data_IF_721944160737
#
_entry.id   IF_721944160737
#
_cell.length_a   1.000
_cell.length_b   1.000
_cell.length_c   1.000
_cell.angle_alpha   90.00
_cell.angle_beta   90.00
_cell.angle_gamma   90.00
#
_symmetry.space_group_name_H-M   'P 1'
#
loop_
_entity.id
_entity.type
_entity.pdbx_description
1 polymer ?
#
# COMPACT_ATOMS: atom_id res chain seq x y z
N UNK A 1 31.76 17.89 10.54
CA UNK A 1 32.07 18.62 9.24
C UNK A 1 31.01 20.06 9.80
N UNK A 2 30.05 20.27 10.66
CA UNK A 2 29.69 21.23 11.65
C UNK A 2 28.05 21.51 10.13
N UNK A 3 28.21 20.87 9.26
CA UNK A 3 27.08 21.46 8.04
C UNK A 3 25.85 21.15 9.10
N UNK A 4 24.86 22.11 9.09
CA UNK A 4 23.36 22.27 9.56
C UNK A 4 22.47 21.57 8.21
N UNK A 5 21.95 20.27 9.04
CA UNK A 5 20.81 19.64 8.08
C UNK A 5 19.27 19.63 8.65
N UNK A 6 18.52 20.36 7.74
CA UNK A 6 17.32 20.65 8.05
C UNK A 6 15.83 19.51 7.23
N UNK A 7 15.08 19.43 8.00
CA UNK A 7 13.86 18.77 6.84
C UNK A 7 12.24 19.54 7.48
N UNK A 8 11.52 19.20 6.71
CA UNK A 8 9.80 19.47 6.73
C UNK A 8 9.13 18.40 7.21
N UNK A 9 9.23 17.94 8.58
CA UNK A 9 8.35 17.35 9.04
C UNK A 9 6.99 17.32 8.96
N UNK A 10 6.08 16.31 8.84
CA UNK A 10 5.12 16.31 8.85
C UNK A 10 3.53 16.81 7.35
N UNK A 11 4.89 17.90 6.80
CA UNK A 11 4.15 18.39 5.51
C UNK A 11 3.54 17.46 4.79
N UNK A 12 4.27 16.44 3.90
CA UNK A 12 3.92 15.85 2.87
C UNK A 12 2.95 14.43 3.42
N UNK A 13 2.59 14.41 5.10
CA UNK A 13 1.80 12.90 5.29
C UNK A 13 0.55 12.72 4.45
N UNK A 14 -0.43 14.06 4.40
CA UNK A 14 -1.56 13.75 3.72
C UNK A 14 -1.14 13.71 2.43
N UNK A 15 -0.61 14.46 1.83
CA UNK A 15 -0.56 14.13 0.11
C UNK A 15 0.35 12.66 -0.06
N UNK A 16 1.10 11.98 0.51
CA UNK A 16 1.61 10.59 0.35
C UNK A 16 0.55 9.47 1.09
N UNK A 17 -0.26 9.55 2.20
CA UNK A 17 -1.59 8.66 2.27
C UNK A 17 -3.07 9.04 0.89
N UNK A 18 -2.85 10.01 0.46
CA UNK A 18 -3.89 10.16 -0.92
C UNK A 18 -3.39 9.66 -2.28
N UNK A 19 -2.06 9.94 -2.44
CA UNK A 19 -1.18 8.85 -3.27
C UNK A 19 -1.55 7.49 -3.14
N UNK A 20 -1.27 6.98 -2.13
CA UNK A 20 -1.20 5.33 -1.49
C UNK A 20 -2.40 4.77 -1.75
N UNK A 21 -3.46 5.80 -1.43
CA UNK A 21 -5.12 5.31 -1.66
C UNK A 21 -5.09 5.63 -3.37
N UNK A 22 -4.94 6.92 -3.83
CA UNK A 22 -4.79 7.00 -5.74
C UNK A 22 -4.73 5.87 -6.32
N UNK A 23 -2.95 5.17 -6.02
CA UNK A 23 -2.34 4.07 -6.48
C UNK A 23 -3.52 3.02 -6.20
N UNK A 24 -3.59 2.35 -5.02
CA UNK A 24 -4.59 1.45 -4.77
C UNK A 24 -6.24 1.29 -5.32
N UNK A 25 -6.13 2.23 -5.43
CA UNK A 25 -7.91 2.47 -6.12
C UNK A 25 -7.44 2.36 -7.91
N UNK A 26 -6.21 3.12 -8.22
CA UNK A 26 -6.20 2.94 -9.73
C UNK A 26 -5.97 1.54 -10.10
N UNK A 27 -4.87 0.82 -9.39
CA UNK A 27 -4.73 -0.73 -9.35
C UNK A 27 -5.93 -1.65 -9.00
N UNK A 28 -6.10 -1.40 -8.80
CA UNK A 28 -7.83 -2.36 -7.90
C UNK A 28 -9.35 -2.01 -8.82
N UNK A 29 -9.49 -1.14 -9.52
CA UNK A 29 -9.90 -0.77 -10.34
C UNK A 29 -9.89 -0.46 -11.75
N UNK A 30 -8.18 -0.83 -12.27
CA UNK A 30 -7.87 -0.70 -13.69
C UNK A 30 -8.18 0.50 -14.12
N UNK A 31 -7.94 1.58 -13.68
CA UNK A 31 -8.05 2.93 -13.56
C UNK A 31 -7.55 3.63 -15.49
N UNK A 32 -5.91 3.03 -15.74
CA UNK A 32 -5.60 3.65 -16.93
C UNK A 32 -6.34 2.52 -17.86
N UNK A 33 -6.56 1.78 -17.42
CA UNK A 33 -6.68 0.66 -18.60
C UNK A 33 -8.04 1.02 -19.27
N UNK A 34 -8.98 1.49 -17.98
CA UNK A 34 -10.57 1.82 -18.17
C UNK A 34 -10.25 3.05 -19.45
N UNK A 35 -9.53 3.77 -19.30
CA UNK A 35 -9.00 5.43 -20.16
C UNK A 35 -8.94 4.92 -21.10
N UNK A 36 -8.06 4.21 -21.25
CA UNK A 36 -7.72 3.40 -22.57
C UNK A 36 -8.78 2.92 -23.33
N UNK A 37 -9.29 2.00 -22.62
CA UNK A 37 -10.42 1.63 -22.96
C UNK A 37 -11.69 2.53 -23.34
N UNK A 38 -12.29 3.14 -22.81
CA UNK A 38 -13.11 4.44 -23.26
C UNK A 38 -12.31 5.17 -24.34
N UNK A 39 -11.11 5.82 -24.46
CA UNK A 39 -10.94 6.24 -25.36
C UNK A 39 -10.63 5.69 -26.95
N UNK A 40 -10.42 4.10 -27.03
CA UNK A 40 -10.48 3.55 -27.81
C UNK A 40 -11.68 3.39 -28.24
N UNK A 41 -12.94 3.60 -28.00
CA UNK A 41 -14.45 3.48 -28.53
C UNK A 41 -14.43 1.93 -28.31
N UNK A 42 -13.85 1.24 -27.96
CA UNK A 42 -13.70 -0.06 -27.76
C UNK A 42 -15.38 -0.66 -26.80
N UNK A 43 -16.24 0.97 -25.64
CA UNK A 43 -16.73 0.45 -25.24
C UNK A 43 -18.23 0.43 -25.82
N UNK A 44 -18.19 0.63 -27.13
CA UNK A 44 -19.49 0.24 -27.81
C UNK A 44 -19.42 -0.86 -28.51
N UNK A 45 -18.90 -1.44 -28.29
CA UNK A 45 -18.50 -2.98 -29.09
C UNK A 45 -18.52 -3.93 -27.72
N UNK A 46 -18.04 -4.11 -26.60
CA UNK A 46 -17.95 -4.64 -25.33
C UNK A 46 -18.24 -4.08 -24.46
N UNK A 47 -18.41 -4.69 -22.90
CA UNK A 47 -18.49 -4.14 -21.52
C UNK A 47 -16.97 -4.43 -21.27
N UNK A 48 -15.97 -3.73 -20.51
CA UNK A 48 -15.09 -3.62 -19.64
C UNK A 48 -15.19 -5.18 -18.77
N UNK A 49 -14.28 -5.98 -18.87
CA UNK A 49 -14.18 -6.82 -17.75
C UNK A 49 -14.37 -6.07 -15.92
N UNK A 50 -15.53 -6.96 -15.29
CA UNK A 50 -15.30 -6.34 -13.95
C UNK A 50 -13.78 -6.14 -13.37
N UNK A 51 -13.64 -5.52 -12.44
CA UNK A 51 -12.60 -4.99 -11.54
C UNK A 51 -12.48 -5.58 -10.09
N UNK A 52 -11.92 -5.49 -9.13
CA UNK A 52 -11.70 -5.41 -8.08
C UNK A 52 -11.95 -4.67 -6.92
N UNK A 53 -13.51 -5.50 -6.04
CA UNK A 53 -13.63 -4.41 -5.14
C UNK A 53 -12.95 -4.01 -4.02
N UNK A 54 -12.98 -2.92 -3.67
CA UNK A 54 -12.40 -2.37 -2.29
C UNK A 54 -12.88 -1.83 -1.34
N UNK A 55 -14.37 -1.34 -0.98
CA UNK A 55 -15.01 -1.88 0.01
C UNK A 55 -15.10 -2.86 0.90
N UNK A 56 -14.86 -2.83 1.99
CA UNK A 56 -15.62 -3.85 2.84
C UNK A 56 -14.05 -4.99 3.03
N UNK A 57 -12.96 -4.79 2.27
CA UNK A 57 -11.57 -5.34 2.04
C UNK A 57 -11.05 -5.52 3.32
N UNK A 58 -9.60 -6.15 3.53
CA UNK A 58 -9.06 -6.23 4.47
C UNK A 58 -7.24 -5.09 3.76
N UNK A 59 -7.30 -4.13 4.72
CA UNK A 59 -6.10 -3.46 4.47
C UNK A 59 -4.81 -3.74 5.98
N UNK A 60 -3.85 -4.34 4.52
CA UNK A 60 -2.51 -4.44 5.32
C UNK A 60 -1.96 -2.92 5.87
N UNK A 61 -1.13 -2.40 6.37
CA UNK A 61 -0.62 -1.58 6.25
C UNK A 61 1.39 -1.54 6.81
N UNK A 62 2.26 -1.82 6.20
CA UNK A 62 3.97 -2.08 6.80
C UNK A 62 4.44 -0.72 7.48
N UNK A 63 4.52 -0.62 8.28
CA UNK A 63 4.59 0.77 8.97
C UNK A 63 3.75 1.81 9.04
N UNK A 64 3.20 2.09 10.87
CA UNK A 64 2.12 2.61 11.32
C UNK A 64 2.59 3.65 11.48
N UNK A 65 3.20 4.99 11.01
CA UNK A 65 4.05 6.06 11.36
C UNK A 65 2.73 6.95 11.16
N UNK A 66 3.08 8.22 10.96
CA UNK A 66 2.50 9.53 10.56
C UNK A 66 1.52 8.90 9.40
N UNK A 67 2.43 8.47 8.02
CA UNK A 67 1.15 8.47 6.82
C UNK A 67 0.87 6.78 6.81
N UNK A 68 1.44 6.36 7.15
CA UNK A 68 0.71 4.75 7.67
C UNK A 68 -0.54 5.28 8.34
N UNK A 69 -1.25 6.34 9.38
CA UNK A 69 -1.94 6.28 10.22
C UNK A 69 -2.95 7.03 9.66
N UNK A 70 -2.56 8.22 8.59
CA UNK A 70 -3.29 8.87 7.64
C UNK A 70 -3.64 8.00 7.03
N UNK A 71 -3.11 6.72 6.16
CA UNK A 71 -3.61 5.72 5.33
C UNK A 71 -4.89 4.76 5.92
N UNK A 72 -4.17 4.54 7.77
CA UNK A 72 -5.16 3.92 8.20
C UNK A 72 -6.93 4.73 8.40
N UNK A 73 -6.60 5.97 8.12
CA UNK A 73 -7.88 7.00 8.98
C UNK A 73 -9.11 6.83 7.45
N UNK A 74 -8.23 6.64 6.09
CA UNK A 74 -9.03 6.50 4.90
C UNK A 74 -10.03 5.70 4.66
N UNK A 75 -8.84 4.33 5.28
CA UNK A 75 -9.72 2.75 5.28
C UNK A 75 -10.89 2.72 6.13
N UNK A 76 -11.43 3.17 6.84
CA UNK A 76 -13.05 3.66 7.99
C UNK A 76 -13.23 4.01 6.62
N UNK A 77 -13.56 5.16 5.85
CA UNK A 77 -14.39 5.66 4.90
C UNK A 77 -14.87 4.34 3.80
N UNK A 78 -14.11 3.31 3.90
CA UNK A 78 -14.27 2.61 2.70
C UNK A 78 -14.73 0.94 3.49
N UNK A 79 -15.24 0.87 4.72
CA UNK A 79 -15.68 0.40 5.39
C UNK A 79 -14.46 -0.92 5.63
N UNK A 80 -13.31 -1.09 5.56
CA UNK A 80 -12.29 -1.74 5.37
C UNK A 80 -11.95 -2.17 6.96
N UNK A 81 -11.26 -3.46 7.42
CA UNK A 81 -10.51 -3.80 8.47
C UNK A 81 -8.75 -3.45 8.24
N UNK A 82 -8.69 -3.20 8.88
CA UNK A 82 -7.55 -2.66 9.38
C UNK A 82 -6.31 -3.07 9.96
N UNK A 83 -5.32 -3.71 9.53
CA UNK A 83 -3.99 -4.27 10.33
C UNK A 83 -2.80 -3.94 10.09
N UNK A 84 -1.93 -4.15 10.94
CA UNK A 84 -0.22 -3.16 11.11
C UNK A 84 0.77 -3.95 11.07
N UNK A 85 2.14 -4.23 10.00
CA UNK A 85 3.53 -4.54 10.83
C UNK A 85 4.34 -3.48 11.31
N UNK A 86 4.65 -3.51 12.23
CA UNK A 86 5.52 -2.15 12.99
C UNK A 86 6.74 -3.13 14.15
N UNK A 87 7.64 -2.48 14.39
CA UNK A 87 8.46 -2.91 15.12
C UNK A 87 8.35 -3.29 16.58
N UNK A 88 7.34 -2.86 16.70
CA UNK A 88 6.27 -2.90 18.45
C UNK A 88 5.00 -2.64 17.97
N UNK A 89 4.01 -3.20 18.83
CA UNK A 89 2.50 -2.69 18.38
C UNK A 89 2.35 -1.90 19.60
N UNK A 90 1.50 -0.73 18.79
CA UNK A 90 1.06 0.41 19.17
C UNK A 90 -0.04 0.20 20.10
N UNK A 91 -0.11 1.26 21.24
CA UNK A 91 -1.29 0.85 22.69
C UNK A 91 -2.23 1.50 22.10
N UNK A 92 -2.01 2.78 21.51
CA UNK A 92 -2.95 3.77 20.58
C UNK A 92 -3.74 3.64 19.92
N UNK A 93 -3.64 1.94 18.84
CA UNK A 93 -4.41 2.12 17.99
C UNK A 93 -5.35 0.73 18.33
N UNK A 94 -6.55 0.73 17.55
CA UNK A 94 -7.53 -0.87 18.12
C UNK A 94 -7.10 -1.66 17.03
N UNK A 95 -6.21 -1.28 15.38
CA UNK A 95 -5.73 -2.10 14.61
C UNK A 95 -4.48 -3.86 14.82
N UNK A 96 -5.37 -4.62 13.84
CA UNK A 96 -4.41 -6.00 14.56
C UNK A 96 -3.07 -5.69 13.97
N UNK A 97 -2.20 -5.93 15.26
CA UNK A 97 -0.83 -5.74 15.07
C UNK A 97 -0.26 -7.00 14.63
N UNK A 98 0.78 -7.60 13.90
CA UNK A 98 1.60 -8.72 13.44
C UNK A 98 2.98 -8.08 13.16
N UNK A 99 3.61 -9.37 13.75
CA UNK A 99 4.81 -9.04 14.04
C UNK A 99 5.98 -8.87 13.12
N UNK A 100 5.48 -9.04 11.80
CA UNK A 100 6.22 -8.88 10.30
C UNK A 100 5.32 -8.93 9.31
N UNK A 101 5.69 -8.21 8.15
CA UNK A 101 5.52 -8.24 6.86
C UNK A 101 5.01 -9.56 6.24
N UNK A 102 5.19 -10.74 6.46
CA UNK A 102 4.93 -11.80 6.18
C UNK A 102 3.27 -12.51 6.34
N UNK A 103 3.35 -12.59 8.01
CA UNK A 103 2.52 -12.62 8.65
C UNK A 103 1.12 -11.79 8.52
N UNK A 104 1.59 -10.26 8.32
CA UNK A 104 0.33 -9.86 8.04
C UNK A 104 -0.27 -9.62 6.88
N UNK A 105 0.46 -9.97 5.62
CA UNK A 105 0.05 -10.22 4.26
C UNK A 105 -0.71 -11.33 4.00
N UNK A 106 -0.30 -12.82 4.77
CA UNK A 106 -1.45 -13.58 4.93
C UNK A 106 -2.52 -13.94 5.42
N UNK A 107 -3.26 -12.36 6.00
CA UNK A 107 -4.23 -11.65 6.50
C UNK A 107 -5.04 -10.60 6.06
N UNK A 108 -4.62 -10.19 4.73
CA UNK A 108 -5.18 -9.03 3.99
C UNK A 108 -5.58 -9.15 2.44
N UNK A 109 -6.45 -8.35 1.83
CA UNK A 109 -6.26 -8.07 0.40
C UNK A 109 -5.43 -7.22 -0.07
N UNK A 110 -4.94 -6.13 0.64
CA UNK A 110 -4.22 -4.89 -0.28
C UNK A 110 -3.26 -4.99 1.19
N UNK A 111 -2.06 -4.70 0.59
CA UNK A 111 -0.62 -4.27 1.35
C UNK A 111 -0.26 -2.95 0.91
N UNK A 112 -0.39 -1.64 2.11
CA UNK A 112 0.60 -0.07 1.68
C UNK A 112 1.92 -0.29 2.48
N UNK A 113 2.56 0.02 1.66
CA UNK A 113 4.08 -0.13 2.59
C UNK A 113 4.34 1.77 2.86
N UNK A 114 4.67 1.75 3.75
CA UNK A 114 4.95 3.25 4.67
C UNK A 114 5.46 3.26 5.75
N UNK A 115 7.01 2.41 5.59
CA UNK A 115 7.73 1.83 6.24
C UNK A 115 8.68 2.62 6.04
N UNK A 116 9.50 3.68 6.73
CA UNK A 116 10.67 4.60 6.51
C UNK A 116 11.40 4.11 5.61
N UNK A 117 12.23 4.08 4.90
CA UNK A 117 13.21 3.22 3.79
C UNK A 117 15.28 3.97 5.11
N UNK A 118 15.67 2.76 4.81
CA UNK A 118 17.00 2.88 5.39
C UNK A 118 17.56 1.71 5.17
N UNK A 119 19.17 1.18 6.29
CA UNK A 119 19.51 0.19 6.12
C UNK A 119 18.63 -1.13 6.88
N UNK A 120 17.87 -1.02 7.85
CA UNK A 120 16.60 -1.59 8.40
C UNK A 120 15.64 -2.07 7.70
N UNK A 121 15.07 -1.53 6.56
CA UNK A 121 13.97 -1.66 6.41
C UNK A 121 14.26 -2.13 4.78
N UNK A 122 15.09 -2.24 4.95
CA UNK A 122 15.72 -2.79 2.84
C UNK A 122 15.61 -4.46 2.97
N UNK A 123 14.96 -4.36 1.45
CA UNK A 123 14.01 -5.62 1.44
C UNK A 123 13.18 -6.18 2.43
N UNK A 124 12.65 -5.14 2.88
CA UNK A 124 11.91 -6.01 4.27
C UNK A 124 10.30 -6.36 3.50
N UNK A 125 9.46 -6.08 1.92
CA UNK A 125 8.84 -6.79 1.80
C UNK A 125 9.89 -6.93 0.60
N UNK A 126 9.45 -8.62 0.93
CA UNK A 126 10.40 -9.85 0.08
C UNK A 126 9.36 -10.88 -1.01
N UNK A 127 10.19 -11.95 -1.80
CA UNK A 127 9.00 -12.89 -2.18
C UNK A 127 8.62 -13.94 -1.61
N UNK A 128 8.97 -13.72 -0.48
CA UNK A 128 7.73 -14.13 0.66
C UNK A 128 6.80 -13.80 1.33
N UNK A 129 6.33 -12.65 1.34
CA UNK A 129 5.97 -11.44 1.72
C UNK A 129 4.95 -11.31 0.30
N UNK A 130 5.35 -11.53 -0.82
CA UNK A 130 4.85 -11.42 -1.69
C UNK A 130 4.10 -12.83 -2.04
N UNK A 131 4.54 -13.70 -1.77
CA UNK A 131 3.82 -14.71 -2.33
C UNK A 131 2.74 -15.19 -1.19
N UNK A 132 3.34 -15.02 0.39
CA UNK A 132 1.96 -14.76 1.26
C UNK A 132 0.65 -13.53 0.86
N UNK A 133 0.87 -12.95 0.15
CA UNK A 133 -0.37 -11.57 -0.33
C UNK A 133 -0.35 -12.31 -1.31
N UNK A 134 -0.56 -13.26 -2.23
CA UNK A 134 -0.80 -13.91 -3.32
C UNK A 134 -1.36 -13.34 -4.51
N UNK A 135 -1.32 -14.40 -5.45
CA UNK A 135 -2.26 -13.56 -7.08
C UNK A 135 -2.81 -12.53 -7.46
N UNK A 136 -3.81 -12.29 -6.12
CA UNK A 136 -5.31 -11.19 -6.04
C UNK A 136 -4.52 -10.35 -5.13
N UNK A 137 -3.27 -10.41 -4.62
CA UNK A 137 -3.24 -9.42 -3.88
C UNK A 137 -2.76 -8.29 -4.88
N UNK A 138 -2.94 -6.75 -3.89
CA UNK A 138 -2.48 -5.56 -4.30
C UNK A 138 -1.62 -5.31 -3.24
N UNK A 139 -0.42 -4.90 -4.03
CA UNK A 139 0.97 -4.17 -3.13
C UNK A 139 0.87 -2.43 -4.03
N UNK A 140 0.98 -1.84 -2.66
CA UNK A 140 1.48 -0.29 -2.86
C UNK A 140 2.39 -0.22 -1.97
N UNK A 141 3.21 0.42 -2.54
CA UNK A 141 4.25 1.03 -1.95
C UNK A 141 4.82 2.76 -2.50
N UNK A 142 4.20 3.53 -1.61
CA UNK A 142 4.49 5.09 -0.72
C UNK A 142 5.79 5.27 -0.27
N UNK A 143 6.89 4.48 -0.11
CA UNK A 143 7.82 4.69 0.94
C UNK A 143 8.88 4.83 0.03
N UNK A 144 10.31 3.56 -0.29
CA UNK A 144 11.43 3.62 -1.24
C UNK A 144 11.61 2.19 -1.64
N UNK A 145 12.15 2.72 -2.83
CA UNK A 145 12.24 1.11 -4.17
C UNK A 145 13.12 0.32 -3.35
N UNK A 146 13.98 0.11 -2.43
CA UNK A 146 14.80 -0.48 -1.55
C UNK A 146 14.00 -0.97 -0.60
N UNK A 147 13.07 -1.05 -0.49
CA UNK A 147 12.20 -1.60 0.81
C UNK A 147 11.32 -2.75 0.05
N UNK A 148 11.05 -2.36 -0.73
CA UNK A 148 10.55 -3.63 -1.52
C UNK A 148 11.66 -4.58 -2.52
N UNK A 149 11.78 -5.76 -2.27
CA UNK A 149 12.71 -6.74 -3.00
C UNK A 149 11.92 -6.67 -4.57
N UNK A 150 12.18 -5.68 -5.51
CA UNK A 150 11.94 -6.03 -6.80
C UNK A 150 12.66 -6.71 -7.70
N UNK A 151 12.40 -7.91 -7.67
CA UNK A 151 13.33 -9.26 -8.61
C UNK A 151 12.19 -9.01 -9.95
N UNK A 152 11.10 -8.31 -9.92
CA UNK A 152 11.09 -8.16 -11.39
C UNK A 152 11.39 -7.38 -12.57
N UNK A 153 11.96 -8.27 -13.25
CA UNK A 153 12.38 -7.49 -14.90
C UNK A 153 11.04 -7.46 -15.42
N UNK A 154 10.45 -6.12 -15.11
CA UNK A 154 9.62 -5.95 -16.43
C UNK A 154 10.30 -5.95 -17.70
N UNK A 155 9.91 -7.15 -17.98
CA UNK A 155 10.25 -7.06 -19.36
C UNK A 155 9.07 -6.36 -20.73
#
# INVERSE_FOLDING_TARGET
RGIAVTNTPDVLTEDVADMGWALLLATARRIPEGDLYARSGAWTKAPMALTTRVWGKRLGIVGLGRIGRAVARRAEGFGMTVAYSARARYADVSYAWHPDPASLAREVDFLIVCAAGGPATRNLVGADVLKALGPAGILVNVSRGSVVFAACKCE
#
